data_IF_808254446277
#
_entry.id   IF_808254446277
#
_cell.length_a   1.000
_cell.length_b   1.000
_cell.length_c   1.000
_cell.angle_alpha   90.00
_cell.angle_beta   90.00
_cell.angle_gamma   90.00
#
_symmetry.space_group_name_H-M   'P 1'
#
loop_
_entity.id
_entity.type
_entity.pdbx_description
1 polymer ?
#
# COMPACT_ATOMS: atom_id res chain seq x y z
N UNK A 1 8.52 2.42 29.79
CA UNK A 1 8.41 2.42 28.23
C UNK A 1 7.72 1.11 28.71
N UNK A 2 6.41 1.05 27.71
CA UNK A 2 5.43 -0.16 27.82
C UNK A 2 5.41 -0.95 26.52
N UNK A 3 5.94 -2.17 26.32
CA UNK A 3 5.62 -2.96 25.42
C UNK A 3 4.68 -3.08 24.55
N UNK A 4 3.51 -2.31 24.24
CA UNK A 4 2.81 -2.67 23.21
C UNK A 4 2.51 -1.77 22.34
N UNK A 5 4.22 -1.56 22.00
CA UNK A 5 4.70 -0.59 20.83
C UNK A 5 4.09 -0.87 19.32
N UNK A 6 3.62 -2.21 19.19
CA UNK A 6 3.24 -3.18 18.20
C UNK A 6 1.91 -3.58 18.24
N UNK A 7 0.90 -2.74 17.17
CA UNK A 7 -0.40 -3.55 17.38
C UNK A 7 -0.14 -4.44 16.26
N UNK A 8 0.10 -5.30 16.71
CA UNK A 8 -0.02 -6.98 15.53
C UNK A 8 -1.21 -7.19 14.89
N UNK A 9 -2.78 -6.91 16.04
CA UNK A 9 -3.70 -7.24 14.98
C UNK A 9 -4.01 -5.98 14.65
N UNK A 10 -3.47 -5.07 14.60
CA UNK A 10 -3.75 -3.62 13.57
C UNK A 10 -2.66 -3.93 12.08
N UNK A 11 -1.65 -4.68 12.54
CA UNK A 11 -0.88 -4.75 11.00
C UNK A 11 -1.42 -6.29 10.68
N UNK A 12 -1.70 -6.98 11.30
CA UNK A 12 -2.65 -8.27 10.22
C UNK A 12 -3.85 -7.69 9.49
N UNK A 13 -4.88 -6.75 10.06
CA UNK A 13 -6.36 -6.12 9.64
C UNK A 13 -5.92 -5.40 8.40
N UNK A 14 -4.74 -3.91 8.74
CA UNK A 14 -4.82 -3.10 7.80
C UNK A 14 -3.34 -3.53 7.01
N UNK A 15 -3.02 -4.39 7.51
CA UNK A 15 -1.96 -4.39 6.73
C UNK A 15 -1.52 -5.64 5.53
N UNK A 16 -1.61 -6.65 6.19
CA UNK A 16 -1.33 -7.56 5.57
C UNK A 16 -2.44 -8.59 5.28
N UNK A 17 -3.36 -7.91 5.60
CA UNK A 17 -5.06 -8.89 4.90
C UNK A 17 -5.25 -8.16 3.70
N UNK A 18 -4.97 -6.58 3.30
CA UNK A 18 -5.55 -6.04 2.30
C UNK A 18 -4.10 -6.60 1.16
N UNK A 19 -3.24 -6.54 1.36
CA UNK A 19 -1.63 -7.14 0.90
C UNK A 19 -1.95 -8.71 0.55
N UNK A 20 -2.29 -9.53 1.46
CA UNK A 20 -2.16 -10.82 0.72
C UNK A 20 -3.71 -10.98 0.10
N UNK A 21 -4.72 -11.11 0.63
CA UNK A 21 -6.20 -11.59 0.10
C UNK A 21 -6.31 -11.42 -1.29
N UNK A 22 -6.51 -10.33 -2.13
CA UNK A 22 -6.51 -10.03 -3.25
C UNK A 22 -5.39 -10.67 -3.86
N UNK A 23 -4.43 -10.88 -4.05
CA UNK A 23 -3.66 -12.61 -4.50
C UNK A 23 -3.64 -13.48 -4.17
N UNK A 24 -4.30 -14.23 -3.05
CA UNK A 24 -5.00 -15.47 -2.94
C UNK A 24 -6.36 -15.97 -3.56
N UNK A 25 -7.43 -14.67 -3.65
CA UNK A 25 -8.19 -14.58 -4.28
C UNK A 25 -7.82 -15.14 -5.77
N UNK A 26 -7.25 -13.98 -6.38
CA UNK A 26 -6.75 -14.16 -7.95
C UNK A 26 -6.16 -15.12 -8.31
N UNK A 27 -5.43 -15.84 -7.21
CA UNK A 27 -5.01 -17.33 -7.74
C UNK A 27 -5.69 -18.50 -7.65
N UNK A 28 -6.85 -17.96 -6.66
CA UNK A 28 -7.87 -19.35 -6.57
C UNK A 28 -8.63 -18.88 -8.00
N UNK A 29 -9.02 -17.62 -8.45
CA UNK A 29 -9.80 -17.65 -9.61
C UNK A 29 -9.19 -17.57 -10.99
N UNK A 30 -7.98 -17.78 -11.17
CA UNK A 30 -6.85 -18.41 -12.03
C UNK A 30 -6.98 -19.56 -12.11
N UNK A 31 -6.47 -20.32 -11.03
CA UNK A 31 -6.93 -21.50 -10.95
C UNK A 31 -8.01 -22.70 -11.25
N UNK A 32 -9.51 -21.65 -11.03
CA UNK A 32 -10.27 -21.94 -11.34
C UNK A 32 -11.16 -21.88 -13.04
N UNK A 33 -10.25 -20.70 -13.43
CA UNK A 33 -10.55 -20.35 -15.03
C UNK A 33 -9.89 -21.72 -15.46
N UNK A 34 -8.63 -21.82 -15.31
CA UNK A 34 -7.69 -22.94 -16.02
C UNK A 34 -8.58 -24.28 -16.14
N UNK A 35 -9.73 -24.44 -15.52
CA UNK A 35 -10.52 -25.74 -15.13
C UNK A 35 -11.49 -25.25 -16.27
N UNK A 36 -11.78 -24.65 -17.41
CA UNK A 36 -12.55 -24.23 -18.46
C UNK A 36 -11.82 -24.48 -19.78
N UNK A 37 -12.28 -24.63 -20.95
CA UNK A 37 -12.05 -24.75 -22.08
C UNK A 37 -11.42 -23.31 -22.58
N UNK A 38 -10.34 -22.85 -21.75
CA UNK A 38 -9.66 -22.08 -22.32
C UNK A 38 -8.19 -21.71 -22.88
N UNK A 39 -8.09 -21.38 -24.26
CA UNK A 39 -6.71 -21.48 -24.70
C UNK A 39 -6.20 -19.90 -24.37
N UNK A 40 -6.13 -19.46 -23.40
CA UNK A 40 -5.93 -18.04 -23.21
C UNK A 40 -4.72 -18.64 -22.11
N UNK A 41 -3.27 -17.89 -22.58
CA UNK A 41 -2.68 -17.97 -21.52
C UNK A 41 -2.01 -16.89 -20.26
N UNK A 42 -1.98 -17.49 -19.25
CA UNK A 42 -1.90 -16.85 -18.19
C UNK A 42 -0.47 -15.45 -18.72
N UNK A 43 -0.05 -14.45 -18.82
CA UNK A 43 1.06 -13.48 -18.81
C UNK A 43 1.55 -12.79 -17.15
N UNK A 44 1.88 -13.62 -16.65
CA UNK A 44 2.66 -12.84 -15.07
C UNK A 44 2.98 -12.20 -14.84
N UNK A 45 3.41 -11.99 -16.16
CA UNK A 45 4.29 -10.26 -15.90
C UNK A 45 3.68 -9.23 -15.55
N UNK A 46 2.39 -9.18 -16.63
CA UNK A 46 1.23 -8.68 -16.41
C UNK A 46 1.02 -8.28 -14.59
N UNK A 47 0.85 -9.80 -14.44
CA UNK A 47 0.48 -9.59 -12.68
C UNK A 47 1.38 -8.82 -12.06
N UNK A 48 2.38 -9.15 -11.74
CA UNK A 48 3.42 -8.94 -10.96
C UNK A 48 4.23 -7.18 -11.47
N UNK A 49 4.73 -7.28 -12.59
CA UNK A 49 5.50 -6.03 -13.25
C UNK A 49 4.81 -5.18 -13.40
N UNK A 50 3.35 -4.96 -13.57
CA UNK A 50 2.32 -3.96 -13.91
C UNK A 50 1.75 -3.93 -12.89
N UNK A 51 0.64 -4.64 -12.58
CA UNK A 51 -0.69 -4.12 -11.51
C UNK A 51 0.06 -4.18 -9.99
N UNK A 52 1.00 -4.82 -9.92
CA UNK A 52 1.17 -5.04 -8.32
C UNK A 52 1.35 -3.55 -7.75
N UNK A 53 2.84 -3.68 -8.49
CA UNK A 53 3.27 -2.44 -8.04
C UNK A 53 2.15 -0.67 -7.85
N UNK A 54 0.97 -0.92 -8.78
CA UNK A 54 0.23 0.20 -9.17
C UNK A 54 -1.15 0.13 -8.07
N UNK A 55 -1.55 -1.27 -7.58
CA UNK A 55 -2.28 -2.11 -6.40
C UNK A 55 -1.80 -1.30 -5.03
N UNK A 56 -0.29 -1.59 -4.79
CA UNK A 56 0.01 -1.33 -3.52
C UNK A 56 0.60 0.68 -3.53
N UNK A 57 0.53 1.23 -4.63
CA UNK A 57 0.52 2.65 -4.48
C UNK A 57 -0.66 3.17 -4.05
N UNK A 58 -2.06 2.69 -4.80
CA UNK A 58 -3.28 3.15 -4.28
C UNK A 58 -3.76 2.52 -2.87
N UNK A 59 -3.45 1.42 -2.33
CA UNK A 59 -3.60 0.91 -0.86
C UNK A 59 -2.55 1.61 0.47
N UNK A 60 -1.34 2.37 -0.25
CA UNK A 60 -0.79 3.29 0.22
C UNK A 60 -1.26 4.25 0.40
N UNK A 61 -2.44 5.32 -0.55
CA UNK A 61 -3.27 6.09 -0.24
C UNK A 61 -4.39 5.76 0.51
N UNK A 62 -4.84 4.60 0.44
CA UNK A 62 -6.29 4.34 0.95
C UNK A 62 -6.08 4.42 2.81
N UNK A 63 -4.62 4.05 2.62
CA UNK A 63 -4.22 3.44 4.32
C UNK A 63 -3.82 4.71 4.56
N UNK A 64 -3.14 5.81 3.72
CA UNK A 64 -2.53 7.29 4.51
C UNK A 64 -4.17 7.97 5.07
N UNK A 65 -4.98 8.04 3.78
CA UNK A 65 -6.66 9.06 3.93
C UNK A 65 -7.35 8.32 5.00
N UNK A 66 -7.37 7.17 5.32
CA UNK A 66 -8.34 6.44 6.52
C UNK A 66 -7.66 6.36 7.49
N UNK A 67 -6.22 6.74 7.46
CA UNK A 67 -5.63 6.88 8.92
C UNK A 67 -5.67 8.20 9.14
N UNK A 68 -5.31 9.27 7.77
CA UNK A 68 -5.75 10.64 8.20
C UNK A 68 -7.49 11.34 9.01
N UNK A 69 -8.18 10.43 8.43
CA UNK A 69 -9.31 10.67 8.72
C UNK A 69 -9.51 10.79 10.29
N UNK A 70 -8.82 9.28 11.11
CA UNK A 70 -9.47 9.22 11.97
C UNK A 70 -8.42 9.89 13.01
N UNK A 71 -7.23 10.77 12.14
CA UNK A 71 -6.17 10.83 13.27
C UNK A 71 -6.84 12.68 12.96
N UNK A 72 -7.41 12.91 12.34
CA UNK A 72 -8.22 14.44 11.95
C UNK A 72 -8.12 15.23 13.58
N UNK A 73 -8.92 14.97 14.40
CA UNK A 73 -8.94 15.78 15.37
C UNK A 73 -8.00 15.69 16.33
N UNK A 74 -6.75 15.30 16.14
CA UNK A 74 -5.84 15.14 17.16
C UNK A 74 -4.36 15.70 16.20
N UNK A 75 -4.40 16.07 15.06
CA UNK A 75 -3.72 16.50 14.39
C UNK A 75 -2.86 18.06 15.38
N UNK A 76 -3.62 18.73 16.08
CA UNK A 76 -2.99 19.80 16.53
C UNK A 76 -2.00 19.65 17.75
N UNK A 77 -2.04 18.18 18.03
CA UNK A 77 -1.42 17.80 19.68
C UNK A 77 -0.14 16.65 18.58
N UNK A 78 0.13 16.54 17.86
CA UNK A 78 1.19 16.07 17.04
C UNK A 78 1.23 16.65 15.50
N UNK A 79 1.39 17.76 15.72
CA UNK A 79 1.78 18.50 14.33
C UNK A 79 2.99 17.82 13.25
N UNK A 80 3.63 17.20 14.07
CA UNK A 80 5.10 16.46 12.83
C UNK A 80 4.80 15.38 12.37
N UNK A 81 3.54 14.58 12.93
CA UNK A 81 3.07 13.60 12.94
C UNK A 81 2.47 13.64 11.63
N UNK A 82 1.32 14.71 11.83
CA UNK A 82 0.71 14.96 11.18
C UNK A 82 0.82 15.51 8.82
N UNK A 83 1.80 16.09 9.53
CA UNK A 83 2.85 16.58 8.68
C UNK A 83 3.82 16.01 8.26
N UNK A 84 3.93 14.63 8.24
CA UNK A 84 4.36 13.32 8.14
C UNK A 84 4.10 12.86 6.81
N UNK A 85 2.34 12.38 7.52
CA UNK A 85 1.13 11.45 6.88
C UNK A 85 0.77 12.54 5.38
N UNK A 86 1.02 13.83 5.40
CA UNK A 86 0.39 14.45 3.86
C UNK A 86 1.78 14.40 3.47
N UNK A 87 3.42 14.87 3.89
CA UNK A 87 4.12 14.30 2.96
C UNK A 87 4.53 13.06 2.43
N UNK A 88 4.10 11.96 2.83
CA UNK A 88 3.92 10.66 2.68
C UNK A 88 2.78 10.65 0.86
N UNK A 89 1.50 10.87 1.66
CA UNK A 89 1.12 11.13 0.52
C UNK A 89 1.46 11.91 -0.81
N UNK A 90 1.98 13.01 -0.24
CA UNK A 90 2.01 14.07 -1.70
C UNK A 90 3.35 13.04 -2.14
N UNK A 91 4.30 11.95 -1.54
CA UNK A 91 5.37 11.31 -1.78
C UNK A 91 4.79 9.92 -2.85
N UNK A 92 3.85 9.45 -2.05
CA UNK A 92 3.24 8.50 -3.12
C UNK A 92 2.18 8.90 -4.39
N UNK A 93 1.68 10.03 -4.21
CA UNK A 93 1.03 10.90 -4.87
C UNK A 93 2.57 11.17 -6.38
N UNK A 94 2.76 11.40 -6.12
CA UNK A 94 4.22 12.01 -7.20
C UNK A 94 4.76 10.16 -7.95
N UNK A 95 5.31 9.25 -7.04
CA UNK A 95 5.41 8.19 -7.59
C UNK A 95 4.57 7.85 -8.37
N UNK A 96 3.41 7.70 -7.60
CA UNK A 96 2.23 7.01 -9.16
C UNK A 96 2.31 7.98 -10.01
N UNK A 97 2.43 9.17 -9.96
CA UNK A 97 2.17 9.93 -11.18
C UNK A 97 3.38 9.81 -12.56
N UNK A 98 4.20 9.68 -11.53
CA UNK A 98 5.51 8.72 -12.29
C UNK A 98 5.52 7.27 -13.09
N UNK A 99 4.41 6.69 -12.62
CA UNK A 99 4.16 5.36 -13.32
C UNK A 99 3.43 5.52 -14.21
N UNK A 100 2.23 6.13 -14.04
CA UNK A 100 1.25 6.41 -15.16
C UNK A 100 1.99 6.99 -15.99
N UNK A 101 3.24 8.13 -16.27
CA UNK A 101 3.63 8.48 -17.04
C UNK A 101 4.21 7.77 -17.98
N UNK A 102 5.33 6.77 -17.34
CA UNK A 102 6.06 6.18 -17.85
C UNK A 102 5.39 5.05 -18.37
N UNK A 103 4.46 4.09 -17.90
CA UNK A 103 3.36 3.36 -18.39
C UNK A 103 2.67 3.82 -20.17
N UNK A 104 2.61 5.36 -20.42
CA UNK A 104 3.09 5.53 -21.93
C UNK A 104 3.86 5.38 -22.66
N UNK A 105 5.22 4.83 -22.21
CA UNK A 105 6.24 4.61 -23.15
C UNK A 105 6.16 2.82 -23.22
N UNK A 106 5.96 1.95 -24.30
CA UNK A 106 6.45 0.78 -24.73
C UNK A 106 7.23 0.18 -24.75
N UNK A 107 8.07 0.39 -24.58
CA UNK A 107 9.69 0.42 -23.75
C UNK A 107 9.83 -0.09 -22.48
N UNK A 108 9.29 0.71 -21.47
CA UNK A 108 9.16 0.51 -20.17
C UNK A 108 8.94 -0.59 -19.80
N UNK A 109 9.77 -1.23 -18.77
CA UNK A 109 9.81 -2.43 -18.02
C UNK A 109 9.82 -2.07 -16.63
N UNK A 110 9.27 -2.55 -15.57
CA UNK A 110 8.96 -2.12 -14.20
C UNK A 110 10.30 -3.19 -13.97
N UNK A 111 11.73 -2.24 -13.62
CA UNK A 111 12.65 -2.44 -13.44
C UNK A 111 13.12 -2.75 -11.56
N UNK A 112 13.67 -3.70 -11.21
CA UNK A 112 14.01 -3.58 -9.81
C UNK A 112 14.09 -2.44 -8.77
N UNK A 113 14.34 -1.14 -9.58
CA UNK A 113 14.27 0.35 -8.89
C UNK A 113 13.44 0.42 -8.36
N UNK A 114 11.59 0.24 -9.14
CA UNK A 114 10.72 0.53 -9.01
C UNK A 114 9.88 -0.32 -7.83
N UNK A 115 10.27 -1.81 -8.43
CA UNK A 115 9.63 -2.32 -7.03
C UNK A 115 10.42 -2.41 -5.22
N UNK A 116 11.66 -1.95 -5.55
CA UNK A 116 12.43 -1.14 -4.25
C UNK A 116 12.08 0.39 -3.63
N UNK A 117 11.90 1.20 -4.56
CA UNK A 117 10.94 2.11 -4.34
C UNK A 117 9.11 2.20 -3.91
N UNK A 118 9.00 1.50 -4.57
CA UNK A 118 7.62 0.98 -3.44
C UNK A 118 7.34 0.11 -2.33
N UNK A 119 8.21 -0.91 -2.19
CA UNK A 119 8.87 -1.45 -0.61
C UNK A 119 9.29 0.08 0.16
N UNK A 120 9.98 0.89 -0.13
CA UNK A 120 10.18 1.97 0.64
C UNK A 120 9.23 2.81 1.20
N UNK A 121 8.33 3.34 0.25
CA UNK A 121 7.03 4.09 0.83
C UNK A 121 6.24 3.22 1.47
N UNK A 122 5.60 2.20 0.64
CA UNK A 122 4.57 1.10 1.47
C UNK A 122 5.13 0.83 3.17
N UNK A 123 6.78 0.37 3.47
CA UNK A 123 6.90 0.33 4.40
C UNK A 123 6.84 1.85 5.20
N UNK A 124 7.61 2.54 5.24
CA UNK A 124 7.49 4.36 5.64
C UNK A 124 5.95 4.88 5.22
N UNK A 125 4.87 4.27 4.77
CA UNK A 125 3.36 4.80 5.29
C UNK A 125 2.91 3.85 6.27
N UNK A 126 3.21 2.52 6.47
CA UNK A 126 3.10 1.44 6.95
C UNK A 126 3.09 1.58 8.77
N UNK A 127 4.54 2.50 8.68
CA UNK A 127 4.71 2.66 9.93
C UNK A 127 4.26 3.95 10.36
N UNK A 128 4.59 5.07 9.55
CA UNK A 128 4.11 6.54 9.76
C UNK A 128 2.57 6.29 10.36
N UNK A 129 1.73 5.79 9.35
CA UNK A 129 0.08 5.19 9.92
C UNK A 129 0.33 4.48 11.46
N UNK A 130 1.07 3.17 11.31
CA UNK A 130 0.88 2.47 12.99
C UNK A 130 1.23 3.30 13.90
N UNK A 131 2.08 4.38 14.06
CA UNK A 131 2.36 5.88 14.65
C UNK A 131 1.53 6.37 15.41
N UNK A 132 0.56 6.29 14.01
CA UNK A 132 -0.49 7.65 14.17
C UNK A 132 -1.76 7.09 14.93
N UNK A 133 -1.93 5.95 14.80
CA UNK A 133 -2.98 5.04 15.27
C UNK A 133 -2.54 4.57 16.68
N UNK A 134 -1.24 4.16 17.07
CA UNK A 134 -0.52 3.95 18.37
C UNK A 134 -0.68 5.20 19.29
N UNK A 135 -0.74 6.52 18.87
CA UNK A 135 -0.74 7.94 19.59
C UNK A 135 -2.07 8.75 19.24
N UNK A 136 -3.01 8.11 18.64
CA UNK A 136 -4.93 8.12 18.18
C UNK A 136 -5.53 7.46 19.35
N UNK A 137 -4.58 6.41 19.95
CA UNK A 137 -5.40 5.27 21.25
C UNK A 137 -5.46 5.77 23.03
N UNK A 138 -4.31 7.04 22.98
CA UNK A 138 -3.76 7.06 23.96
C UNK A 138 -4.18 8.49 25.09
N UNK A 139 -5.29 8.96 24.56
CA UNK A 139 -5.90 10.00 25.33
C UNK A 139 -7.25 9.32 25.81
N UNK A 140 -7.44 9.71 27.27
CA UNK A 140 -8.84 9.28 27.78
C UNK A 140 -10.25 9.91 26.73
#
# INVERSE_FOLDING_TARGET
MNPKLWQWDWLGWQVFAPITLPIVISAAVVSLWQMGPSSFPIEWDIVFDDVSPWALSFYCFTLICVTMHDFWPRLPSHPVLGTGLIAAAVSVAVYASFIVIWRHDPKFRVGTNLWQMTFILLGGVVFLCHLAVANGKKAP
#
